data_IF_657628884832
#
_entry.id   IF_657628884832
#
_cell.length_a   1.000
_cell.length_b   1.000
_cell.length_c   1.000
_cell.angle_alpha   90.00
_cell.angle_beta   90.00
_cell.angle_gamma   90.00
#
_symmetry.space_group_name_H-M   'P 1'
#
loop_
_entity.id
_entity.type
_entity.pdbx_description
1 polymer ?
#
# COMPACT_ATOMS: atom_id res chain seq x y z
N UNK A 1 5.03 -9.55 21.69
CA UNK A 1 6.21 -9.42 21.13
C UNK A 1 7.22 -9.43 22.50
N UNK A 2 6.83 -9.17 23.63
CA UNK A 2 8.10 -9.03 24.71
C UNK A 2 8.57 -10.61 25.34
N UNK A 3 7.74 -11.19 25.26
CA UNK A 3 8.57 -12.17 25.87
C UNK A 3 9.57 -13.36 25.19
N UNK A 4 9.12 -13.23 23.92
CA UNK A 4 10.26 -13.76 22.56
C UNK A 4 11.38 -13.05 22.28
N UNK A 5 11.78 -11.93 22.62
CA UNK A 5 12.81 -10.72 22.70
C UNK A 5 14.21 -11.56 23.04
N UNK A 6 14.20 -11.97 24.22
CA UNK A 6 15.27 -12.66 25.09
C UNK A 6 15.93 -14.02 24.04
N UNK A 7 14.73 -15.24 23.99
CA UNK A 7 15.30 -15.69 22.60
C UNK A 7 15.65 -15.55 21.28
N UNK A 8 15.37 -14.41 20.44
CA UNK A 8 15.84 -14.27 19.71
C UNK A 8 17.45 -13.22 20.05
N UNK A 9 17.43 -12.58 21.05
CA UNK A 9 18.98 -12.29 21.22
C UNK A 9 20.23 -12.98 21.13
N UNK A 10 19.37 -14.29 22.31
CA UNK A 10 20.41 -15.46 22.32
C UNK A 10 20.32 -16.14 21.05
N UNK A 11 19.98 -16.33 20.39
CA UNK A 11 19.96 -16.74 18.83
C UNK A 11 20.98 -16.49 18.11
N UNK A 12 20.51 -15.39 18.05
CA UNK A 12 21.23 -14.53 16.64
C UNK A 12 22.91 -14.36 17.70
N UNK A 13 22.84 -14.26 19.13
CA UNK A 13 24.53 -14.17 19.91
C UNK A 13 24.81 -15.40 19.58
N UNK A 14 24.37 -16.34 19.66
CA UNK A 14 24.97 -17.69 19.35
C UNK A 14 25.60 -18.00 18.41
N UNK A 15 24.68 -18.14 17.03
CA UNK A 15 24.98 -17.90 15.65
C UNK A 15 26.34 -16.90 15.39
N UNK A 16 26.50 -15.70 16.07
CA UNK A 16 27.43 -14.63 15.66
C UNK A 16 28.74 -14.80 16.16
N UNK A 17 28.58 -16.00 17.87
CA UNK A 17 29.53 -16.07 18.23
C UNK A 17 30.45 -16.86 17.44
N UNK A 18 29.69 -18.02 17.17
CA UNK A 18 30.19 -19.19 15.84
C UNK A 18 31.21 -18.47 14.82
N UNK A 19 30.47 -17.54 14.30
CA UNK A 19 30.45 -16.80 13.32
C UNK A 19 30.93 -15.40 13.08
N UNK A 20 31.63 -14.92 13.67
CA UNK A 20 31.87 -13.29 14.16
C UNK A 20 31.87 -12.46 13.02
N UNK A 21 31.87 -12.85 11.39
CA UNK A 21 32.05 -11.97 10.59
C UNK A 21 30.45 -11.62 9.75
N UNK A 22 29.51 -12.66 10.64
CA UNK A 22 28.68 -12.09 10.27
C UNK A 22 27.80 -10.46 11.03
N UNK A 23 28.39 -10.14 11.68
CA UNK A 23 28.31 -9.05 12.27
C UNK A 23 28.59 -7.47 10.93
N UNK A 24 29.23 -8.09 10.60
CA UNK A 24 29.53 -7.05 9.65
C UNK A 24 28.29 -7.27 8.32
N UNK A 25 28.35 -8.42 7.78
CA UNK A 25 27.59 -8.92 6.80
C UNK A 25 26.11 -8.50 7.25
N UNK A 26 25.29 -8.52 8.35
CA UNK A 26 24.01 -7.61 8.83
C UNK A 26 23.93 -6.55 8.79
N UNK A 27 25.37 -6.04 9.06
CA UNK A 27 25.04 -4.48 9.10
C UNK A 27 25.22 -3.59 7.63
N UNK A 28 25.67 -4.43 6.86
CA UNK A 28 25.89 -4.46 5.15
C UNK A 28 24.67 -4.50 4.72
N UNK A 29 23.68 -5.50 4.63
CA UNK A 29 22.35 -6.19 4.40
C UNK A 29 21.73 -4.88 5.05
N UNK A 30 21.55 -4.50 6.34
CA UNK A 30 20.80 -2.97 6.95
C UNK A 30 20.86 -2.43 6.02
N UNK A 31 22.50 -1.44 6.12
CA UNK A 31 22.58 -0.53 5.00
C UNK A 31 21.85 -0.61 3.79
N UNK A 32 22.03 -1.26 3.07
CA UNK A 32 21.38 -1.69 1.48
C UNK A 32 19.68 -1.54 1.89
N UNK A 33 19.27 -2.76 2.60
CA UNK A 33 17.92 -2.39 2.58
C UNK A 33 16.99 -1.07 3.35
N UNK A 34 17.99 -0.18 3.70
CA UNK A 34 17.66 1.33 4.41
C UNK A 34 17.77 1.94 3.22
N UNK A 35 18.59 1.67 2.15
CA UNK A 35 19.08 3.10 1.28
C UNK A 35 18.10 2.52 0.10
N UNK A 36 17.23 1.45 0.32
CA UNK A 36 16.49 0.52 -0.60
C UNK A 36 15.08 0.77 -0.47
N UNK A 37 15.01 1.46 0.71
CA UNK A 37 13.49 1.78 1.47
C UNK A 37 13.14 0.69 1.81
N UNK A 38 13.55 -0.21 1.73
CA UNK A 38 13.16 -2.07 2.61
C UNK A 38 12.97 -2.14 3.71
N UNK A 39 13.24 -1.69 4.58
CA UNK A 39 13.98 -2.01 6.27
C UNK A 39 13.09 -1.05 6.91
N UNK A 40 12.44 -1.92 7.75
CA UNK A 40 11.79 -1.64 8.71
C UNK A 40 10.44 -2.35 8.75
N UNK A 41 10.05 -3.22 10.06
CA UNK A 41 8.58 -3.49 10.03
C UNK A 41 7.43 -2.84 10.23
N UNK A 42 7.54 -1.71 10.46
CA UNK A 42 6.04 -0.65 11.23
C UNK A 42 5.11 -0.37 10.06
N UNK A 43 4.50 0.48 10.46
CA UNK A 43 2.95 0.31 9.21
C UNK A 43 3.27 1.56 8.11
N UNK A 44 4.68 2.27 8.69
CA UNK A 44 5.33 3.64 7.74
C UNK A 44 5.54 2.31 6.12
N UNK A 45 6.99 1.64 6.27
CA UNK A 45 7.66 1.18 5.72
C UNK A 45 6.62 -0.58 5.30
N UNK A 46 6.68 -1.23 5.91
CA UNK A 46 5.98 -2.61 6.01
C UNK A 46 6.90 -2.91 4.79
N UNK A 47 8.34 -3.79 5.67
CA UNK A 47 9.07 -3.93 5.01
C UNK A 47 10.06 -5.00 5.84
N UNK A 48 10.93 -5.54 5.62
CA UNK A 48 11.88 -6.40 6.30
C UNK A 48 12.34 -6.00 7.60
N UNK A 49 12.43 -6.65 8.98
CA UNK A 49 12.43 -5.96 10.34
C UNK A 49 14.09 -6.85 10.96
N UNK A 50 14.36 -5.78 11.74
CA UNK A 50 15.94 -6.23 12.47
C UNK A 50 16.03 -7.18 12.21
N UNK A 51 15.33 -8.30 13.41
CA UNK A 51 15.47 -9.78 13.40
C UNK A 51 15.26 -10.58 12.15
N UNK A 52 14.53 -10.36 11.45
CA UNK A 52 14.34 -10.89 9.89
C UNK A 52 15.35 -10.51 9.08
N UNK A 53 15.93 -9.84 9.08
CA UNK A 53 17.11 -9.88 8.29
C UNK A 53 18.54 -10.34 9.14
N UNK A 54 18.76 -10.18 10.07
CA UNK A 54 19.82 -10.88 10.74
C UNK A 54 19.63 -12.66 10.66
N UNK A 55 18.38 -13.15 10.42
CA UNK A 55 17.65 -14.08 10.45
C UNK A 55 18.28 -14.48 8.93
N UNK A 56 18.07 -14.13 8.22
CA UNK A 56 18.20 -13.92 6.84
C UNK A 56 19.95 -14.06 6.54
N UNK A 57 20.50 -13.07 7.15
CA UNK A 57 21.92 -13.13 6.89
C UNK A 57 22.59 -14.41 7.38
N UNK A 58 22.70 -14.50 8.89
CA UNK A 58 22.77 -15.87 9.14
C UNK A 58 22.59 -17.33 8.66
N UNK A 59 21.13 -17.87 7.95
CA UNK A 59 20.89 -18.63 7.02
C UNK A 59 21.71 -18.68 5.84
N UNK A 60 21.58 -17.84 5.07
CA UNK A 60 22.35 -17.55 4.20
C UNK A 60 24.11 -17.38 4.11
N UNK A 61 24.65 -16.86 5.40
CA UNK A 61 26.25 -16.54 5.47
C UNK A 61 27.07 -15.48 5.27
N UNK A 62 25.80 -14.74 4.53
CA UNK A 62 26.78 -13.37 3.97
C UNK A 62 25.54 -12.25 3.48
N UNK A 63 25.94 -11.40 2.98
CA UNK A 63 25.21 -10.17 2.23
C UNK A 63 24.88 -10.24 0.78
N UNK A 64 26.06 -10.68 0.11
CA UNK A 64 26.28 -11.43 -1.07
C UNK A 64 25.09 -13.02 -1.38
N UNK A 65 25.56 -13.73 -0.14
CA UNK A 65 24.09 -15.09 -0.69
C UNK A 65 22.76 -14.25 -0.90
N UNK A 66 22.43 -13.32 0.63
CA UNK A 66 21.06 -13.17 0.70
C UNK A 66 20.82 -12.79 -0.80
N UNK A 67 21.31 -11.59 -1.37
CA UNK A 67 20.69 -10.88 -2.50
C UNK A 67 20.78 -12.22 -3.78
N UNK A 68 21.48 -13.05 -3.59
CA UNK A 68 21.77 -14.11 -4.77
C UNK A 68 20.46 -14.86 -4.82
N UNK A 69 19.95 -15.38 -3.31
CA UNK A 69 18.55 -16.01 -3.21
C UNK A 69 17.88 -15.21 -3.73
N UNK A 70 17.38 -13.39 -3.15
CA UNK A 70 15.99 -13.11 -3.24
C UNK A 70 16.24 -12.72 -4.20
N UNK A 71 17.11 -12.59 -5.27
CA UNK A 71 16.74 -12.26 -7.03
C UNK A 71 15.90 -13.27 -7.53
N UNK A 72 15.49 -14.42 -7.21
CA UNK A 72 14.73 -15.83 -7.25
C UNK A 72 13.67 -15.63 -6.49
N UNK A 73 13.80 -14.87 -5.65
CA UNK A 73 12.07 -15.01 -4.97
C UNK A 73 11.05 -14.44 -5.82
N UNK A 74 9.46 -15.01 -5.01
CA UNK A 74 8.32 -14.87 -5.91
C UNK A 74 7.61 -14.79 -4.09
N UNK A 75 6.62 -14.26 -4.46
CA UNK A 75 5.19 -13.52 -3.59
C UNK A 75 4.84 -15.52 -2.98
N UNK A 76 4.58 -15.61 -1.83
CA UNK A 76 4.75 -16.47 -1.24
C UNK A 76 6.15 -17.88 -0.98
N UNK A 77 6.88 -17.01 -1.20
CA UNK A 77 8.40 -17.67 -1.11
C UNK A 77 8.74 -18.23 0.27
N UNK A 78 8.77 -19.64 1.08
CA UNK A 78 8.68 -19.93 2.45
C UNK A 78 10.20 -20.32 2.52
N UNK A 79 10.75 -20.27 3.27
CA UNK A 79 11.84 -20.49 4.04
C UNK A 79 12.00 -21.28 5.65
N UNK A 80 12.67 -22.33 5.78
CA UNK A 80 12.37 -22.63 7.54
C UNK A 80 13.90 -22.62 8.08
N UNK A 81 14.62 -21.98 8.58
CA UNK A 81 16.21 -21.32 8.52
C UNK A 81 16.60 -22.80 9.50
N UNK A 82 15.80 -23.14 10.39
CA UNK A 82 16.12 -24.74 11.25
C UNK A 82 15.71 -25.33 11.20
N UNK A 83 14.73 -25.83 9.61
CA UNK A 83 13.89 -27.31 9.27
C UNK A 83 13.01 -27.57 10.71
N UNK A 84 11.93 -26.78 11.30
CA UNK A 84 11.68 -26.73 12.53
C UNK A 84 10.14 -27.66 12.09
N UNK A 85 9.85 -27.47 10.80
CA UNK A 85 8.73 -28.27 10.02
C UNK A 85 8.41 -29.02 9.43
N UNK A 86 10.16 -29.61 8.69
CA UNK A 86 10.24 -30.82 7.58
C UNK A 86 9.87 -30.66 6.22
N UNK A 87 8.85 -30.09 6.09
CA UNK A 87 8.37 -29.54 4.86
C UNK A 87 7.58 -28.25 4.64
N UNK A 88 8.99 -27.40 4.07
CA UNK A 88 8.53 -25.93 3.89
C UNK A 88 7.51 -25.80 2.73
N UNK A 89 6.90 -26.22 1.82
CA UNK A 89 5.82 -26.14 1.19
C UNK A 89 4.93 -26.16 1.69
N UNK A 90 4.55 -26.57 2.72
CA UNK A 90 3.06 -26.22 3.77
C UNK A 90 2.76 -25.11 4.15
N UNK A 91 3.90 -24.34 4.46
CA UNK A 91 3.71 -23.55 4.77
C UNK A 91 2.85 -22.39 4.40
N UNK A 92 3.24 -22.90 2.78
CA UNK A 92 2.17 -21.28 2.60
C UNK A 92 0.74 -21.43 2.36
N UNK A 93 0.31 -22.77 2.88
CA UNK A 93 -0.94 -23.02 3.55
C UNK A 93 -1.47 -22.45 4.72
N UNK A 94 -0.27 -22.14 5.71
CA UNK A 94 -0.70 -21.93 6.91
C UNK A 94 -0.72 -20.02 6.79
N UNK A 95 0.30 -19.70 6.11
CA UNK A 95 0.92 -18.09 5.61
C UNK A 95 -0.12 -17.82 4.43
N UNK A 96 -1.27 -18.04 3.99
CA UNK A 96 -1.83 -17.69 2.89
C UNK A 96 -1.68 -16.30 2.39
N UNK A 97 -1.63 -15.69 3.16
CA UNK A 97 -1.69 -13.82 2.69
C UNK A 97 -0.78 -13.23 2.90
N UNK A 98 1.06 -14.30 3.05
CA UNK A 98 1.93 -13.52 3.88
C UNK A 98 2.93 -13.15 2.15
N UNK A 99 3.13 -11.96 2.01
CA UNK A 99 4.29 -11.91 0.75
C UNK A 99 5.78 -12.21 1.11
N UNK A 100 6.25 -12.93 2.07
CA UNK A 100 7.00 -13.52 2.19
C UNK A 100 6.77 -14.32 3.88
N UNK A 101 7.67 -15.87 3.72
CA UNK A 101 7.08 -16.50 4.91
C UNK A 101 8.82 -16.73 5.52
N UNK A 102 8.68 -16.80 6.44
CA UNK A 102 10.43 -17.23 7.10
C UNK A 102 9.74 -17.55 8.62
N UNK A 103 10.20 -18.82 8.85
CA UNK A 103 9.73 -19.59 10.02
C UNK A 103 10.80 -18.79 11.25
N UNK A 104 10.44 -18.00 12.57
CA UNK A 104 11.28 -17.68 13.01
C UNK A 104 11.92 -19.26 14.27
N UNK A 105 13.14 -18.95 14.10
CA UNK A 105 14.04 -20.63 14.69
C UNK A 105 13.43 -20.63 16.01
N UNK A 106 13.03 -19.44 16.58
CA UNK A 106 12.71 -19.71 17.93
C UNK A 106 11.25 -20.35 18.49
N UNK A 107 10.40 -19.85 17.77
CA UNK A 107 8.74 -20.50 17.29
C UNK A 107 8.50 -20.82 15.60
N UNK A 108 7.90 -21.96 15.90
CA UNK A 108 7.86 -22.44 14.36
C UNK A 108 6.32 -22.25 13.93
N UNK A 109 5.58 -21.87 15.01
CA UNK A 109 4.40 -21.04 14.37
C UNK A 109 4.45 -19.69 14.27
N UNK A 110 5.52 -18.87 14.01
CA UNK A 110 5.44 -17.62 13.83
C UNK A 110 6.45 -17.21 12.25
N UNK A 111 5.20 -16.23 11.31
CA UNK A 111 6.38 -15.76 10.23
C UNK A 111 6.95 -14.30 10.74
N UNK A 112 8.41 -14.85 10.48
CA UNK A 112 8.93 -13.17 11.07
C UNK A 112 8.49 -12.38 9.92
N UNK A 113 7.85 -12.38 8.23
CA UNK A 113 7.90 -11.83 7.02
C UNK A 113 6.87 -11.45 7.18
N UNK A 114 5.66 -11.20 8.51
CA UNK A 114 4.06 -11.41 8.32
C UNK A 114 4.02 -9.45 8.06
N UNK A 115 5.10 -8.64 8.53
CA UNK A 115 5.01 -7.41 7.84
C UNK A 115 5.04 -6.98 6.50
N UNK A 116 6.25 -7.51 6.12
CA UNK A 116 6.64 -7.65 4.57
C UNK A 116 5.50 -7.38 3.54
N UNK A 117 5.34 -6.66 3.19
CA UNK A 117 4.03 -6.45 2.08
C UNK A 117 4.82 -6.74 0.60
N UNK A 118 4.11 -7.15 0.02
CA UNK A 118 4.17 -7.72 -1.21
C UNK A 118 5.10 -6.75 -2.47
N UNK A 119 4.74 -5.12 -2.41
CA UNK A 119 5.17 -3.99 -2.79
C UNK A 119 7.04 -4.21 -2.16
N UNK A 120 7.09 -4.06 -0.96
CA UNK A 120 8.91 -4.42 -0.43
C UNK A 120 9.69 -5.47 -0.98
N UNK A 121 8.76 -6.53 -0.45
CA UNK A 121 9.28 -8.05 -1.26
C UNK A 121 9.69 -7.76 -2.72
N UNK A 122 8.95 -6.78 -3.51
CA UNK A 122 9.14 -6.64 -5.13
C UNK A 122 10.26 -5.79 -5.45
N UNK A 123 10.48 -4.95 -4.57
CA UNK A 123 11.52 -3.67 -4.74
C UNK A 123 12.64 -4.45 -4.21
N UNK A 124 12.66 -5.16 -3.38
CA UNK A 124 14.31 -5.99 -2.57
C UNK A 124 14.39 -7.20 -3.59
N UNK A 125 13.62 -7.75 -4.49
CA UNK A 125 14.26 -8.64 -5.26
C UNK A 125 14.76 -7.60 -6.33
N UNK A 126 14.12 -6.77 -7.37
CA UNK A 126 14.56 -6.13 -8.24
C UNK A 126 15.81 -5.35 -7.39
N UNK A 127 16.33 -4.66 -6.41
CA UNK A 127 17.41 -4.23 -5.95
C UNK A 127 18.19 -4.98 -5.50
N UNK A 128 18.09 -6.59 -5.50
CA UNK A 128 19.21 -7.44 -5.42
C UNK A 128 19.39 -7.91 -6.85
N UNK A 129 18.57 -7.87 -7.95
CA UNK A 129 19.47 -8.28 -9.36
C UNK A 129 20.23 -7.04 -9.97
N UNK A 130 19.66 -5.81 -9.36
CA UNK A 130 20.67 -4.62 -10.13
C UNK A 130 21.32 -4.84 -9.22
N UNK A 131 21.79 -4.93 -7.68
CA UNK A 131 23.06 -4.77 -7.45
C UNK A 131 24.05 -5.64 -7.83
N UNK A 132 23.58 -7.05 -7.80
CA UNK A 132 24.15 -8.24 -8.49
C UNK A 132 24.61 -7.86 -9.93
N UNK A 133 23.99 -7.24 -10.87
CA UNK A 133 24.75 -7.00 -12.59
C UNK A 133 25.51 -5.88 -12.38
N UNK A 134 25.14 -4.94 -11.41
CA UNK A 134 26.08 -3.61 -11.61
C UNK A 134 26.32 -3.18 -10.27
N UNK A 135 26.80 -3.50 -9.23
CA UNK A 135 27.52 -3.17 -8.07
C UNK A 135 27.92 -1.60 -8.11
N UNK A 136 27.21 -1.09 -7.18
CA UNK A 136 27.96 0.58 -6.50
C UNK A 136 27.22 1.06 -5.42
N UNK A 137 28.11 1.68 -5.14
CA UNK A 137 28.32 2.18 -3.59
C UNK A 137 26.81 3.34 -3.39
N UNK A 138 26.48 3.81 -4.43
CA UNK A 138 24.69 4.54 -4.41
C UNK A 138 23.53 3.29 -3.98
N UNK A 139 23.95 1.87 -4.40
CA UNK A 139 22.73 1.44 -3.67
C UNK A 139 23.10 1.10 -1.81
N UNK A 140 24.13 1.87 -1.43
CA UNK A 140 24.37 2.04 -0.03
C UNK A 140 23.62 3.47 0.26
N UNK A 141 24.29 3.92 -0.98
CA UNK A 141 24.33 5.68 -0.27
C UNK A 141 23.80 6.47 -1.63
N UNK A 142 22.47 7.16 -1.46
CA UNK A 142 21.92 7.12 -3.03
C UNK A 142 21.86 8.79 -3.01
N UNK A 143 22.15 9.05 -4.08
CA UNK A 143 22.16 10.74 -4.25
C UNK A 143 21.09 11.15 -3.54
N UNK A 144 21.00 12.62 -3.09
CA UNK A 144 19.84 12.74 -2.89
C UNK A 144 19.02 13.38 -3.52
N UNK A 145 18.08 12.89 -4.21
CA UNK A 145 16.55 13.47 -5.16
C UNK A 145 16.76 15.22 -5.04
N UNK A 146 17.35 15.86 -5.96
CA UNK A 146 16.47 17.48 -5.89
C UNK A 146 14.96 17.25 -6.94
N UNK A 147 13.88 17.28 -5.80
CA UNK A 147 12.97 18.10 -6.91
C UNK A 147 12.98 18.55 -7.69
N UNK A 148 12.21 18.21 -9.15
CA UNK A 148 11.53 19.00 -9.93
C UNK A 148 11.09 20.44 -8.99
N UNK A 149 11.32 21.60 -9.81
CA UNK A 149 10.52 22.72 -9.73
C UNK A 149 8.56 22.82 -9.50
N UNK A 150 8.42 23.65 -8.69
CA UNK A 150 6.79 23.36 -8.81
C UNK A 150 5.90 23.58 -10.57
N UNK A 151 6.47 24.36 -11.07
CA UNK A 151 6.22 24.97 -11.99
C UNK A 151 6.23 23.59 -13.50
N UNK A 152 7.31 22.89 -13.78
CA UNK A 152 7.38 21.94 -14.18
C UNK A 152 6.08 20.76 -13.68
N UNK A 153 6.02 20.15 -12.39
CA UNK A 153 5.17 19.61 -11.62
C UNK A 153 3.94 19.59 -12.54
N UNK A 154 3.36 21.26 -11.99
CA UNK A 154 2.02 21.90 -12.79
C UNK A 154 2.04 21.10 -14.40
N UNK A 155 3.30 21.20 -15.33
CA UNK A 155 2.92 21.10 -16.41
C UNK A 155 2.91 19.55 -16.91
N UNK A 156 3.81 18.96 -16.30
CA UNK A 156 3.48 17.75 -15.69
C UNK A 156 1.94 16.94 -15.79
N UNK A 157 1.62 17.44 -14.59
CA UNK A 157 -0.03 17.07 -14.70
C UNK A 157 -1.05 17.17 -15.26
N UNK A 158 -0.58 18.65 -16.02
CA UNK A 158 -1.68 19.07 -17.28
C UNK A 158 -1.19 17.86 -18.50
N UNK A 159 -0.24 17.51 -18.73
CA UNK A 159 0.29 16.70 -19.66
C UNK A 159 -0.73 15.22 -19.94
N UNK A 160 -0.17 14.90 -18.54
CA UNK A 160 -1.10 13.87 -18.48
C UNK A 160 -2.53 13.32 -18.58
N UNK A 161 -3.16 14.38 -18.76
CA UNK A 161 -4.82 14.34 -19.01
C UNK A 161 -5.26 13.43 -17.87
N UNK A 162 -5.00 13.49 -16.84
CA UNK A 162 -5.48 12.49 -15.82
C UNK A 162 -6.09 13.70 -14.58
N UNK A 163 -6.86 13.09 -13.71
CA UNK A 163 -7.90 14.49 -12.40
C UNK A 163 -6.62 13.93 -11.38
N UNK A 164 -6.50 15.12 -10.22
CA UNK A 164 -6.12 14.97 -9.12
C UNK A 164 -6.75 14.96 -8.09
N UNK A 165 -6.89 14.94 -7.07
CA UNK A 165 -8.05 15.01 -6.15
C UNK A 165 -7.42 14.49 -4.47
N UNK A 166 -7.17 15.97 -3.69
CA UNK A 166 -6.41 15.43 -2.80
C UNK A 166 -7.62 15.84 -1.05
N UNK A 167 -6.96 14.53 -0.09
CA UNK A 167 -7.78 15.16 1.37
C UNK A 167 -6.46 15.73 2.03
N UNK A 168 -6.54 16.59 2.29
CA UNK A 168 -5.47 17.59 3.51
C UNK A 168 -6.17 17.17 4.99
N UNK A 169 -5.49 16.55 5.82
CA UNK A 169 -5.83 16.24 6.79
C UNK A 169 -5.34 17.35 8.11
N UNK A 170 -5.27 18.13 8.73
CA UNK A 170 -5.05 18.82 9.87
C UNK A 170 -5.33 18.18 11.27
N UNK A 171 -3.99 17.50 11.79
CA UNK A 171 -4.73 16.74 13.19
C UNK A 171 -3.44 16.77 14.08
N UNK A 172 -3.53 16.06 15.59
CA UNK A 172 -2.52 16.57 16.65
C UNK A 172 -1.33 15.54 15.55
N UNK A 173 -0.63 15.72 16.71
CA UNK A 173 0.70 14.23 16.41
C UNK A 173 0.34 13.15 16.77
N UNK A 174 0.29 12.12 16.32
CA UNK A 174 0.10 10.70 16.70
C UNK A 174 1.25 9.93 16.47
N UNK A 175 1.09 9.08 16.91
CA UNK A 175 2.10 7.52 16.45
C UNK A 175 2.36 7.03 15.32
N UNK A 176 3.37 7.32 14.72
CA UNK A 176 3.47 6.73 13.63
C UNK A 176 2.66 5.21 12.91
N UNK A 177 2.88 4.64 13.40
CA UNK A 177 2.10 3.24 13.64
C UNK A 177 0.56 3.21 13.29
N UNK A 178 -0.12 4.08 14.35
CA UNK A 178 -1.11 4.50 14.46
C UNK A 178 -1.78 5.28 12.73
N UNK A 179 -0.78 6.45 13.00
CA UNK A 179 -0.99 7.07 11.37
C UNK A 179 -0.84 6.37 10.59
N UNK A 180 0.10 5.92 9.78
CA UNK A 180 0.33 5.63 8.92
C UNK A 180 -1.05 3.76 8.69
N UNK A 181 -1.24 3.07 9.97
CA UNK A 181 -2.24 2.56 9.70
C UNK A 181 -4.15 3.09 9.37
N UNK A 182 -4.06 4.20 9.67
CA UNK A 182 -5.97 4.94 9.58
C UNK A 182 -5.44 5.53 8.19
N UNK A 183 -4.17 5.93 7.42
CA UNK A 183 -4.20 6.58 6.69
C UNK A 183 -4.26 5.30 5.57
N UNK A 184 -4.06 4.24 5.83
CA UNK A 184 -4.30 3.36 4.44
C UNK A 184 -5.50 3.23 4.56
N UNK A 185 -6.25 2.93 5.77
CA UNK A 185 -7.44 2.31 5.85
C UNK A 185 -8.41 3.32 5.29
N UNK A 186 -8.07 4.64 5.60
CA UNK A 186 -9.27 6.05 4.65
C UNK A 186 -8.74 6.16 3.18
N UNK A 187 -7.36 5.48 2.66
CA UNK A 187 -7.51 5.88 0.96
C UNK A 187 -7.98 4.63 0.90
N UNK A 188 -7.86 3.46 0.99
CA UNK A 188 -8.67 2.43 0.62
C UNK A 188 -10.33 2.53 0.59
N UNK A 189 -10.97 2.99 1.79
CA UNK A 189 -12.06 3.21 2.39
C UNK A 189 -12.47 4.72 1.34
N UNK A 190 -11.76 5.76 0.81
CA UNK A 190 -12.22 6.48 -0.21
C UNK A 190 -12.33 6.13 -1.90
N UNK A 191 -10.92 4.95 -1.88
CA UNK A 191 -10.88 4.62 -3.16
C UNK A 191 -11.68 4.02 -3.66
N UNK A 192 -12.50 2.45 -2.99
CA UNK A 192 -13.29 2.13 -2.79
C UNK A 192 -14.77 3.00 -3.12
N UNK A 193 -15.31 3.95 -2.28
CA UNK A 193 -16.24 4.54 -2.52
C UNK A 193 -16.22 5.51 -3.58
N UNK A 194 -15.09 6.14 -3.82
CA UNK A 194 -15.26 6.30 -5.63
C UNK A 194 -15.57 5.11 -6.42
N UNK A 195 -14.61 3.92 -6.42
CA UNK A 195 -15.05 2.89 -7.94
C UNK A 195 -16.32 2.90 -7.57
N UNK A 196 -17.25 2.59 -6.26
CA UNK A 196 -18.72 1.71 -5.99
C UNK A 196 -19.75 3.16 -6.86
N UNK A 197 -18.91 4.08 -7.46
CA UNK A 197 -19.24 5.23 -8.23
C UNK A 197 -19.22 5.64 -9.42
N UNK A 198 -18.58 4.44 -9.36
CA UNK A 198 -17.57 4.58 -11.28
C UNK A 198 -16.85 5.29 -11.87
N UNK A 199 -16.34 6.00 -10.78
CA UNK A 199 -14.96 6.96 -10.75
C UNK A 199 -13.82 5.71 -10.78
N UNK A 200 -12.83 6.06 -11.41
CA UNK A 200 -11.31 5.40 -11.90
C UNK A 200 -10.09 6.17 -11.07
N UNK A 201 -9.89 5.25 -10.34
CA UNK A 201 -8.73 5.61 -9.76
C UNK A 201 -7.61 5.43 -10.35
N UNK A 202 -6.75 5.62 -10.68
CA UNK A 202 -5.19 5.26 -11.57
C UNK A 202 -4.64 5.24 -10.85
N UNK A 203 -4.18 5.72 -9.56
CA UNK A 203 -3.37 5.64 -8.45
C UNK A 203 -3.34 6.01 -7.32
N UNK A 204 -3.92 5.65 -6.18
CA UNK A 204 -3.73 6.27 -4.83
C UNK A 204 -2.63 6.01 -4.08
N UNK A 205 -2.37 7.33 -3.29
CA UNK A 205 -1.12 7.27 -2.74
C UNK A 205 -1.27 8.32 -1.16
N UNK A 206 -0.55 8.34 -0.35
CA UNK A 206 -0.65 9.29 0.88
C UNK A 206 0.86 9.71 1.23
N UNK A 207 0.75 11.14 1.57
CA UNK A 207 1.99 11.59 2.78
C UNK A 207 1.63 12.14 3.67
N UNK A 208 2.86 11.97 4.73
CA UNK A 208 2.64 12.77 6.17
C UNK A 208 3.90 13.70 6.82
N UNK A 209 3.39 14.69 7.30
CA UNK A 209 4.87 15.34 7.91
C UNK A 209 4.87 14.97 9.17
N UNK A 210 4.14 13.97 9.99
CA UNK A 210 4.25 13.06 10.50
C UNK A 210 4.07 14.00 12.16
N UNK A 211 3.77 15.30 11.86
CA UNK A 211 3.58 16.24 12.53
C UNK A 211 2.23 16.79 13.01
N UNK A 212 1.80 16.92 11.47
CA UNK A 212 0.13 17.82 11.89
C UNK A 212 -0.70 17.59 11.06
N UNK A 213 0.26 17.17 9.67
CA UNK A 213 -0.51 17.19 7.88
C UNK A 213 -0.23 15.96 7.70
N UNK A 214 -1.24 15.65 6.99
CA UNK A 214 -1.23 14.40 5.94
C UNK A 214 -2.13 14.57 4.87
N UNK A 215 -1.69 14.01 3.59
CA UNK A 215 -2.40 14.48 2.49
C UNK A 215 -2.77 12.76 2.24
N UNK A 216 -3.86 12.43 1.68
CA UNK A 216 -4.52 11.34 0.68
C UNK A 216 -4.64 12.33 -0.01
N UNK A 217 -3.83 11.46 -1.48
CA UNK A 217 -4.01 12.13 -2.88
C UNK A 217 -4.37 10.86 -3.81
N UNK A 218 -5.30 11.33 -4.48
CA UNK A 218 -5.79 10.16 -5.86
C UNK A 218 -6.04 10.56 -7.29
N UNK A 219 -4.57 10.06 -7.78
CA UNK A 219 -5.06 10.55 -9.40
C UNK A 219 -6.10 9.64 -10.31
N UNK A 220 -6.44 10.17 -11.22
CA UNK A 220 -8.08 9.40 -11.70
C UNK A 220 -8.03 9.49 -12.89
N UNK A 221 -8.14 8.66 -13.47
CA UNK A 221 -8.98 8.24 -14.84
C UNK A 221 -10.26 8.95 -15.60
N UNK A 222 -10.97 8.31 -14.57
CA UNK A 222 -12.52 9.25 -15.04
C UNK A 222 -12.84 10.01 -13.38
N UNK A 223 -13.12 11.34 -13.79
CA UNK A 223 -13.55 12.09 -12.76
C UNK A 223 -14.46 12.81 -12.88
N UNK A 224 -15.20 12.51 -14.50
CA UNK A 224 -16.68 13.24 -14.35
C UNK A 224 -17.23 12.05 -14.92
N UNK A 225 -18.95 11.75 -14.86
CA UNK A 225 -19.27 10.73 -15.36
C UNK A 225 -20.84 11.42 -16.41
N UNK A 226 -21.55 10.74 -17.36
CA UNK A 226 -22.71 11.47 -17.65
C UNK A 226 -23.58 11.62 -16.37
N UNK A 227 -24.69 12.08 -16.62
CA UNK A 227 -25.75 12.47 -15.80
C UNK A 227 -26.69 11.08 -15.70
N UNK A 228 -26.39 10.00 -16.81
CA UNK A 228 -27.52 8.81 -16.87
C UNK A 228 -27.06 7.52 -16.84
N UNK A 229 -27.22 6.40 -15.95
CA UNK A 229 -26.93 5.52 -15.93
C UNK A 229 -27.77 4.42 -15.48
N UNK A 230 -26.92 2.86 -15.98
CA UNK A 230 -27.46 1.77 -16.04
C UNK A 230 -28.01 1.00 -14.28
N UNK A 231 -29.19 1.26 -14.03
CA UNK A 231 -29.51 0.65 -12.54
C UNK A 231 -30.02 -1.26 -12.72
N UNK A 232 -29.45 -1.54 -12.59
CA UNK A 232 -29.26 -3.11 -12.65
C UNK A 232 -30.61 -3.36 -11.72
N UNK A 233 -31.80 -4.39 -12.45
CA UNK A 233 -32.84 -5.12 -11.56
C UNK A 233 -32.88 -6.68 -11.70
N UNK A 234 -33.39 -7.46 -11.40
CA UNK A 234 -33.48 -8.86 -11.27
C UNK A 234 -33.13 -9.28 -12.46
N UNK A 235 -32.31 -10.33 -12.70
CA UNK A 235 -32.65 -11.81 -13.70
C UNK A 235 -33.98 -11.74 -13.95
N UNK A 236 -34.18 -12.22 -15.52
CA UNK A 236 -35.31 -12.38 -15.92
C UNK A 236 -35.30 -13.83 -15.54
N UNK A 237 -34.76 -14.88 -15.37
CA UNK A 237 -35.26 -16.14 -14.57
C UNK A 237 -34.98 -16.07 -13.12
N UNK A 238 -35.16 -15.04 -12.39
CA UNK A 238 -35.57 -14.94 -10.79
C UNK A 238 -37.01 -15.24 -10.80
N UNK A 239 -37.81 -15.54 -9.68
CA UNK A 239 -39.32 -15.62 -9.09
C UNK A 239 -39.90 -14.08 -9.98
N UNK A 240 -40.96 -14.65 -10.52
CA UNK A 240 -42.11 -13.38 -11.17
C UNK A 240 -42.34 -12.07 -9.88
N UNK A 241 -42.23 -12.25 -9.00
CA UNK A 241 -42.66 -11.37 -7.73
C UNK A 241 -41.71 -10.52 -7.56
N UNK A 242 -40.48 -10.25 -8.16
CA UNK A 242 -39.18 -9.81 -8.37
C UNK A 242 -38.83 -8.91 -9.11
N UNK A 243 -39.39 -9.37 -10.42
CA UNK A 243 -39.69 -8.70 -11.70
C UNK A 243 -40.67 -7.82 -11.56
N UNK A 244 -41.75 -8.24 -11.43
CA UNK A 244 -43.24 -7.31 -11.06
C UNK A 244 -42.86 -6.06 -10.20
N UNK A 245 -42.27 -6.39 -8.92
CA UNK A 245 -41.70 -5.45 -7.69
C UNK A 245 -40.84 -3.95 -8.84
N UNK A 246 -40.14 -4.68 -9.45
CA UNK A 246 -38.92 -3.94 -10.17
C UNK A 246 -39.59 -2.95 -11.45
N UNK A 247 -40.58 -4.00 -12.37
CA UNK A 247 -41.28 -3.14 -12.97
C UNK A 247 -41.65 -2.01 -12.69
N UNK A 248 -42.72 -2.35 -11.36
CA UNK A 248 -43.82 -1.47 -10.76
C UNK A 248 -42.99 -0.22 -9.91
N UNK A 249 -42.12 -0.46 -9.75
CA UNK A 249 -40.59 0.57 -8.80
C UNK A 249 -40.66 1.50 -10.02
N UNK A 250 -40.22 0.88 -11.31
CA UNK A 250 -39.70 2.06 -11.92
C UNK A 250 -40.40 2.07 -13.75
N UNK A 251 -41.53 1.62 -13.39
CA UNK A 251 -42.25 2.02 -14.33
C UNK A 251 -42.55 3.30 -15.33
N UNK A 252 -42.12 4.31 -14.88
CA UNK A 252 -41.99 5.77 -15.48
C UNK A 252 -40.57 6.10 -15.90
N UNK A 253 -39.46 4.92 -15.86
CA UNK A 253 -38.15 5.32 -15.59
C UNK A 253 -38.27 4.08 -17.58
N UNK A 254 -38.98 3.41 -17.47
CA UNK A 254 -39.24 2.40 -19.01
C UNK A 254 -38.18 1.65 -18.73
N UNK A 255 -38.64 0.47 -17.99
CA UNK A 255 -37.67 -0.82 -17.44
C UNK A 255 -37.61 -1.73 -18.99
N UNK A 256 -36.20 -2.14 -19.53
CA UNK A 256 -36.08 -3.00 -20.62
C UNK A 256 -34.95 -4.63 -19.96
N UNK A 257 -34.99 -4.95 -20.69
CA UNK A 257 -33.91 -6.28 -20.87
C UNK A 257 -32.26 -5.77 -21.29
N UNK A 258 -31.45 -5.96 -20.73
CA UNK A 258 -30.13 -5.54 -21.31
C UNK A 258 -29.44 -6.99 -20.52
N UNK A 259 -28.11 -7.89 -21.33
CA UNK A 259 -27.80 -8.91 -21.01
C UNK A 259 -28.48 -9.81 -20.05
N UNK A 260 -29.88 -10.30 -20.61
CA UNK A 260 -30.63 -11.34 -19.70
C UNK A 260 -30.98 -10.65 -18.46
N UNK A 261 -31.13 -9.72 -18.05
CA UNK A 261 -31.58 -8.69 -16.85
C UNK A 261 -32.24 -7.62 -16.80
N UNK A 262 -33.44 -7.01 -16.00
CA UNK A 262 -34.08 -5.93 -16.07
C UNK A 262 -33.20 -4.73 -15.69
N UNK A 263 -33.17 -3.77 -16.32
CA UNK A 263 -32.83 -2.51 -16.19
C UNK A 263 -33.27 -1.11 -16.91
N UNK A 264 -32.96 -0.22 -15.77
CA UNK A 264 -33.55 1.11 -16.05
C UNK A 264 -32.35 2.07 -15.91
N UNK A 265 -32.47 3.13 -16.98
CA UNK A 265 -31.71 4.27 -17.19
C UNK A 265 -32.03 5.40 -16.14
N UNK A 266 -31.07 5.50 -15.12
CA UNK A 266 -31.49 6.44 -14.03
C UNK A 266 -30.25 7.21 -13.57
N UNK A 267 -30.85 8.66 -13.21
CA UNK A 267 -29.85 9.71 -13.09
C UNK A 267 -28.75 9.50 -11.30
N UNK A 268 -27.72 9.93 -12.08
CA UNK A 268 -26.70 9.88 -11.00
C UNK A 268 -26.73 10.80 -9.82
N UNK A 269 -26.53 10.29 -8.86
CA UNK A 269 -26.68 11.35 -7.13
C UNK A 269 -25.03 12.36 -7.87
N UNK A 270 -24.55 11.61 -8.30
CA UNK A 270 -22.64 12.61 -8.57
C UNK A 270 -21.88 12.05 -9.71
N UNK A 271 -22.04 13.30 -10.43
CA UNK A 271 -21.62 12.94 -12.01
C UNK A 271 -20.05 13.33 -11.73
N UNK A 272 -19.41 14.16 -10.41
CA UNK A 272 -18.01 14.50 -10.88
C UNK A 272 -17.59 13.81 -9.29
N UNK A 273 -16.36 13.45 -8.97
CA UNK A 273 -15.12 13.10 -8.00
C UNK A 273 -15.44 14.01 -7.14
N UNK A 274 -15.72 15.33 -6.83
CA UNK A 274 -15.49 16.15 -6.20
C UNK A 274 -16.63 15.95 -5.20
N UNK A 275 -17.81 15.70 -5.93
CA UNK A 275 -19.08 16.07 -4.98
C UNK A 275 -18.93 14.70 -3.99
N UNK A 276 -18.42 13.20 -4.30
CA UNK A 276 -18.00 12.16 -3.68
C UNK A 276 -17.42 12.54 -2.42
N UNK A 277 -16.34 13.54 -2.74
CA UNK A 277 -14.84 13.98 -1.75
C UNK A 277 -15.88 14.63 -0.68
N UNK A 278 -16.57 15.46 -1.04
CA UNK A 278 -17.56 16.63 -0.13
C UNK A 278 -18.33 16.27 0.59
N UNK A 279 -18.95 14.88 0.34
CA UNK A 279 -20.07 13.93 0.72
C UNK A 279 -19.09 13.44 1.78
N UNK A 280 -17.67 12.60 1.42
CA UNK A 280 -17.05 11.67 2.37
C UNK A 280 -16.26 12.81 3.23
N UNK A 281 -16.59 13.85 2.98
CA UNK A 281 -15.53 14.97 3.85
C UNK A 281 -16.69 15.23 4.90
N UNK A 282 -17.96 15.59 4.31
CA UNK A 282 -19.14 15.44 5.65
C UNK A 282 -19.25 14.13 6.61
N UNK A 283 -19.10 12.67 5.89
CA UNK A 283 -19.65 11.69 7.13
C UNK A 283 -18.42 10.80 7.25
N UNK A 284 -17.29 11.48 7.05
CA UNK A 284 -16.44 10.39 7.72
C UNK A 284 -16.36 8.83 7.33
N UNK A 285 -16.66 8.56 6.60
CA UNK A 285 -17.23 7.12 6.29
C UNK A 285 -16.13 6.33 6.28
N UNK A 286 -15.70 4.92 6.91
CA UNK A 286 -14.40 4.27 6.68
C UNK A 286 -12.84 5.23 6.99
N UNK A 287 -12.98 6.21 7.46
CA UNK A 287 -12.06 7.03 8.20
C UNK A 287 -11.30 6.48 9.07
N UNK A 288 -10.12 6.51 9.66
CA UNK A 288 -9.31 6.00 10.63
C UNK A 288 -9.70 6.87 12.00
N UNK A 289 -10.14 6.46 12.74
CA UNK A 289 -11.11 7.07 14.70
C UNK A 289 -10.26 8.39 14.70
N UNK A 290 -8.97 8.98 14.19
CA UNK A 290 -8.48 10.47 14.23
C UNK A 290 -8.38 10.99 13.10
N UNK A 291 -8.09 10.40 12.24
CA UNK A 291 -8.46 11.01 10.94
C UNK A 291 -10.02 11.87 10.92
N UNK A 292 -10.96 10.57 11.67
CA UNK A 292 -12.58 11.14 11.03
C UNK A 292 -12.51 12.72 12.21
N UNK A 293 -11.57 12.81 13.11
CA UNK A 293 -12.14 14.23 14.56
C UNK A 293 -11.23 14.98 13.32
N UNK A 294 -10.04 14.97 12.55
CA UNK A 294 -9.03 16.04 12.10
C UNK A 294 -10.13 16.95 11.03
N UNK A 295 -9.60 18.08 11.08
CA UNK A 295 -9.69 19.21 10.36
C UNK A 295 -9.38 18.59 8.42
N UNK A 296 -10.30 18.69 7.48
CA UNK A 296 -10.11 17.72 6.37
C UNK A 296 -10.46 18.93 5.69
N UNK A 297 -9.44 19.54 4.38
CA UNK A 297 -9.96 19.98 3.27
C UNK A 297 -9.48 19.21 2.22
N UNK A 298 -10.56 19.53 1.08
CA UNK A 298 -10.11 18.96 -0.14
C UNK A 298 -9.60 20.02 -1.68
N UNK A 299 -8.99 19.21 -2.20
CA UNK A 299 -7.97 20.19 -2.55
C UNK A 299 -8.40 18.98 -4.24
N UNK A 300 -8.15 20.08 -5.62
CA UNK A 300 -8.80 19.24 -6.73
C UNK A 300 -7.70 19.85 -7.82
N UNK A 301 -7.16 19.38 -8.80
CA UNK A 301 -5.79 19.81 -10.09
C UNK A 301 -4.94 20.46 -9.43
N UNK A 302 -4.61 21.92 -9.69
CA UNK A 302 -3.59 22.71 -9.05
C UNK A 302 -4.04 23.44 -7.68
N UNK A 303 -4.79 23.02 -7.30
CA UNK A 303 -5.00 23.32 -5.50
C UNK A 303 -4.16 22.92 -4.52
N UNK A 304 -3.71 21.64 -5.36
CA UNK A 304 -2.77 20.40 -4.61
C UNK A 304 -1.44 21.03 -4.24
N UNK A 305 -1.00 22.06 -5.30
CA UNK A 305 0.28 23.09 -5.11
C UNK A 305 -0.09 24.30 -3.77
N UNK A 306 -1.03 24.16 -3.44
CA UNK A 306 -0.66 25.07 -1.99
C UNK A 306 -0.44 24.31 -1.07
N UNK A 307 -0.63 23.26 -1.13
CA UNK A 307 0.74 22.48 -0.24
C UNK A 307 2.49 22.53 -0.22
N UNK A 308 2.98 23.88 0.17
CA UNK A 308 3.98 24.18 0.24
C UNK A 308 5.25 23.90 0.95
N UNK A 309 4.99 22.19 0.95
CA UNK A 309 6.12 21.11 2.02
C UNK A 309 6.88 20.70 0.92
N UNK A 310 8.51 21.13 1.82
CA UNK A 310 9.41 20.31 0.26
C UNK A 310 9.19 18.53 0.65
N UNK A 311 9.06 18.08 1.29
CA UNK A 311 8.91 16.50 1.31
C UNK A 311 7.11 15.84 0.15
N UNK A 312 6.71 17.24 0.37
CA UNK A 312 4.84 16.76 -0.20
C UNK A 312 5.15 16.58 -1.80
N UNK A 313 6.00 17.90 -1.89
CA UNK A 313 6.08 18.20 -3.82
C UNK A 313 7.12 17.36 -4.17
N UNK A 314 8.56 16.55 -3.35
CA UNK A 314 9.04 15.44 -3.62
C UNK A 314 8.26 14.21 -4.23
N UNK A 315 7.38 14.11 -2.58
CA UNK A 315 6.30 12.75 -2.71
C UNK A 315 5.18 12.85 -4.58
N UNK A 316 5.03 14.36 -4.98
CA UNK A 316 3.78 14.35 -5.69
C UNK A 316 5.20 14.14 -7.65
N UNK A 317 6.14 14.56 -6.94
CA UNK A 317 7.34 14.42 -8.10
C UNK A 317 7.42 12.57 -8.37
N UNK A 318 7.53 11.90 -7.44
CA UNK A 318 7.80 10.69 -7.28
C UNK A 318 6.00 9.95 -8.10
N UNK A 319 5.53 11.26 -8.21
CA UNK A 319 4.28 10.13 -8.61
C UNK A 319 4.27 10.19 -10.30
N UNK A 320 4.63 11.92 -10.73
CA UNK A 320 4.42 12.42 -11.96
C UNK A 320 5.01 12.01 -12.88
#
# INVERSE_FOLDING_TARGET
SVDRTPFHTEYVQAKTRDNPRLKSEIRLLKRFMKAQKVYGAEEKTRGFSGYLVEVLTIHYGSFLKVLEAAKDWSVGYALDPENLWGDEKSLKYYFTKSAIIVVDPVDKNRNMGAAVSRQKLAEFIIASREFLENPSIEFFFPPKKQGRPVEELKRLLGVRGTYFIAFKFSHPQLNENLLYSQLRKTMASIEKSFEDREFRVFRPSFWSNEADTSVILFEMTVHELPKIKHHPGPPVNSEPVHQERFHEKYEKDGPYILEGRWVVDTERKNTRVRQVAEKLEKTRDGFGKNLRKARVEILEGDEIFSIEHADFLMHLDGIL
#
